data_IF_471580511755
#
_entry.id   IF_471580511755
#
_cell.length_a   1.000
_cell.length_b   1.000
_cell.length_c   1.000
_cell.angle_alpha   90.00
_cell.angle_beta   90.00
_cell.angle_gamma   90.00
#
_symmetry.space_group_name_H-M   'P 1'
#
loop_
_entity.id
_entity.type
_entity.pdbx_description
1 polymer ?
#
# COMPACT_ATOMS: atom_id res chain seq x y z
N UNK A 1 22.08 -6.86 4.51
CA UNK A 1 21.33 -5.91 3.60
C UNK A 1 20.31 -4.66 4.46
N UNK A 2 19.61 -5.03 5.53
CA UNK A 2 19.41 -4.13 6.28
C UNK A 2 20.26 -3.16 6.86
N UNK A 3 21.49 -3.11 7.59
CA UNK A 3 22.77 -2.79 8.08
C UNK A 3 23.19 -1.70 6.85
N UNK A 4 23.18 -1.95 5.19
CA UNK A 4 23.78 -1.26 4.33
C UNK A 4 22.61 0.01 3.90
N UNK A 5 21.38 -0.90 4.05
CA UNK A 5 19.89 0.28 3.80
C UNK A 5 19.92 1.53 4.80
N UNK A 6 20.84 1.17 6.08
CA UNK A 6 20.66 1.83 6.96
C UNK A 6 21.66 3.26 6.70
N UNK A 7 22.81 2.78 6.23
CA UNK A 7 23.96 3.76 5.70
C UNK A 7 23.78 4.61 4.27
N UNK A 8 22.67 4.72 3.96
CA UNK A 8 22.41 5.14 2.64
C UNK A 8 21.56 6.56 2.84
N UNK A 9 22.21 7.66 2.62
CA UNK A 9 22.05 9.26 2.51
C UNK A 9 22.00 9.62 0.84
N UNK A 10 21.26 10.81 0.83
CA UNK A 10 20.72 11.14 -0.89
C UNK A 10 22.16 11.32 -1.45
N UNK A 11 23.24 11.18 -1.27
CA UNK A 11 24.58 11.31 -1.61
C UNK A 11 25.27 10.20 -2.54
N UNK A 12 24.86 8.63 -1.43
CA UNK A 12 24.97 7.37 -1.88
C UNK A 12 24.08 6.84 -2.58
N UNK A 13 22.99 7.29 -3.05
CA UNK A 13 22.09 6.37 -3.03
C UNK A 13 21.91 6.18 -4.35
N UNK A 14 21.53 4.89 -5.23
CA UNK A 14 21.36 4.68 -6.44
C UNK A 14 20.38 5.11 -6.72
N UNK A 15 20.39 5.80 -7.93
CA UNK A 15 19.58 6.44 -8.56
C UNK A 15 18.52 5.65 -9.69
N UNK A 16 18.97 4.69 -9.65
CA UNK A 16 18.38 3.81 -10.48
C UNK A 16 17.05 2.81 -10.32
N UNK A 17 15.87 3.73 -10.68
CA UNK A 17 14.40 2.82 -10.25
C UNK A 17 14.23 1.36 -10.51
N UNK A 18 14.87 0.81 -11.54
CA UNK A 18 15.12 -0.56 -11.61
C UNK A 18 15.86 -1.13 -11.24
N UNK A 19 16.70 -0.74 -10.22
CA UNK A 19 17.95 -1.67 -9.27
C UNK A 19 17.19 -1.80 -7.85
N UNK A 20 16.31 -0.78 -7.49
CA UNK A 20 15.39 -1.01 -6.71
C UNK A 20 14.63 -1.37 -6.89
N UNK A 21 13.71 -1.82 -7.70
CA UNK A 21 12.76 -2.55 -8.09
C UNK A 21 13.11 -4.12 -7.81
N UNK A 22 14.25 -4.32 -8.32
CA UNK A 22 15.02 -5.60 -8.90
C UNK A 22 15.36 -6.49 -7.72
N UNK A 23 15.81 -5.45 -6.88
CA UNK A 23 16.03 -5.73 -5.47
C UNK A 23 14.78 -5.88 -4.50
N UNK A 24 14.05 -5.31 -4.74
CA UNK A 24 12.77 -5.90 -3.85
C UNK A 24 11.81 -6.47 -4.36
N UNK A 25 11.88 -7.07 -5.38
CA UNK A 25 10.95 -8.20 -6.10
C UNK A 25 11.88 -9.34 -5.66
N UNK A 26 13.47 -9.53 -5.43
CA UNK A 26 13.66 -10.56 -4.96
C UNK A 26 13.48 -10.79 -3.38
N UNK A 27 13.51 -9.47 -2.70
CA UNK A 27 13.40 -9.56 -1.43
C UNK A 27 11.18 -10.22 -1.09
N UNK A 28 10.42 -9.72 -1.94
CA UNK A 28 9.30 -10.26 -2.27
C UNK A 28 9.09 -11.63 -2.87
N UNK A 29 10.03 -12.22 -3.26
CA UNK A 29 9.89 -13.63 -3.10
C UNK A 29 10.04 -14.46 -1.74
N UNK A 30 11.07 -14.26 -0.85
CA UNK A 30 10.91 -15.00 0.52
C UNK A 30 9.21 -14.50 0.89
N UNK A 31 9.00 -13.19 0.80
CA UNK A 31 7.66 -12.72 1.84
C UNK A 31 6.72 -13.89 1.46
N UNK A 32 6.61 -14.85 -0.28
CA UNK A 32 5.83 -15.56 -0.70
C UNK A 32 6.34 -17.15 -0.21
N UNK A 33 7.56 -17.03 0.26
CA UNK A 33 7.63 -18.91 0.66
C UNK A 33 7.19 -19.27 1.84
N UNK A 34 6.58 -20.13 1.79
CA UNK A 34 5.27 -20.79 2.96
C UNK A 34 5.75 -21.84 3.66
N UNK A 35 6.81 -21.63 2.97
CA UNK A 35 8.48 -22.80 3.85
C UNK A 35 8.67 -21.81 5.13
N UNK A 36 8.84 -20.56 4.85
CA UNK A 36 9.57 -19.43 6.06
C UNK A 36 8.28 -19.14 7.44
N UNK A 37 9.28 -19.18 8.29
CA UNK A 37 8.11 -18.92 9.09
C UNK A 37 7.12 -17.30 8.96
N UNK A 38 6.41 -17.15 9.82
CA UNK A 38 5.77 -15.93 9.96
C UNK A 38 6.56 -15.12 10.47
N UNK A 39 7.36 -15.10 11.25
CA UNK A 39 8.24 -14.22 11.56
C UNK A 39 9.61 -13.68 10.59
N UNK A 40 9.84 -14.60 9.72
CA UNK A 40 10.85 -14.36 8.47
C UNK A 40 10.19 -13.93 7.38
N UNK A 41 9.05 -14.22 7.05
CA UNK A 41 7.88 -13.57 6.32
C UNK A 41 7.70 -12.31 6.01
N UNK A 42 7.49 -11.65 7.29
CA UNK A 42 7.27 -10.36 7.83
C UNK A 42 8.62 -9.61 7.83
N UNK A 43 9.50 -10.21 8.56
CA UNK A 43 11.41 -9.28 8.50
C UNK A 43 11.38 -9.55 6.37
N UNK A 44 10.97 -9.83 6.00
CA UNK A 44 11.29 -10.01 4.27
C UNK A 44 10.26 -9.02 3.32
N UNK A 45 9.09 -8.90 4.67
CA UNK A 45 8.04 -7.81 4.07
C UNK A 45 8.21 -6.17 4.75
N UNK A 46 8.58 -6.07 5.72
CA UNK A 46 9.19 -4.64 5.87
C UNK A 46 11.31 -4.46 5.29
N UNK A 47 12.01 -5.23 4.92
CA UNK A 47 12.75 -4.95 3.78
C UNK A 47 12.09 -4.79 2.46
N UNK A 48 11.01 -5.25 1.98
CA UNK A 48 9.63 -4.55 0.87
C UNK A 48 9.87 -3.42 1.12
N UNK A 49 9.07 -3.38 2.21
CA UNK A 49 8.63 -1.89 2.16
C UNK A 49 9.76 -0.85 2.09
N UNK A 50 10.98 -1.25 2.61
CA UNK A 50 11.77 0.01 3.18
C UNK A 50 12.54 0.06 1.73
N UNK A 51 12.41 -0.72 1.08
CA UNK A 51 13.02 -0.81 -0.34
C UNK A 51 12.00 0.06 -0.96
N UNK A 52 11.50 0.04 -1.47
CA UNK A 52 9.53 0.75 -2.21
C UNK A 52 9.73 1.97 -1.48
N UNK A 53 10.01 2.72 -0.07
CA UNK A 53 10.26 4.04 0.55
C UNK A 53 11.60 4.81 -0.94
N UNK A 54 12.29 3.95 0.01
CA UNK A 54 13.77 4.37 -1.25
C UNK A 54 13.66 4.66 -2.66
N UNK A 55 13.10 3.57 -2.90
CA UNK A 55 12.81 3.58 -4.62
C UNK A 55 12.07 5.10 -5.03
N UNK A 56 10.68 5.03 -4.19
CA UNK A 56 10.52 6.18 -4.11
C UNK A 56 11.32 7.54 -4.01
N UNK A 57 12.22 7.85 -2.44
CA UNK A 57 12.59 8.72 -1.85
C UNK A 57 13.99 9.12 -3.31
N UNK A 58 14.96 8.10 -3.60
CA UNK A 58 16.08 8.49 -4.43
C UNK A 58 16.37 8.01 -5.54
N UNK A 59 15.16 7.60 -6.28
CA UNK A 59 15.03 7.20 -7.46
C UNK A 59 13.92 7.84 -8.14
N UNK A 60 13.24 8.06 -7.74
CA UNK A 60 12.30 8.55 -8.53
C UNK A 60 10.45 7.88 -9.02
N UNK A 61 10.86 6.97 -7.86
CA UNK A 61 9.33 5.53 -7.93
C UNK A 61 8.36 6.62 -7.90
N UNK A 62 7.14 6.49 -8.72
CA UNK A 62 5.79 6.93 -8.53
C UNK A 62 5.48 7.19 -7.01
N UNK A 63 4.79 7.79 -6.31
CA UNK A 63 4.36 7.64 -4.33
C UNK A 63 3.13 6.84 -4.92
N UNK A 64 2.41 7.03 -5.33
CA UNK A 64 1.52 6.42 -5.80
C UNK A 64 1.08 4.73 -5.77
N UNK A 65 2.05 4.58 -6.72
CA UNK A 65 2.90 3.11 -6.95
C UNK A 65 3.36 2.66 -5.84
N UNK A 66 4.35 3.06 -4.85
CA UNK A 66 4.99 2.50 -3.82
C UNK A 66 3.84 2.74 -2.66
N UNK A 67 2.95 3.58 -2.63
CA UNK A 67 1.96 3.47 -1.60
C UNK A 67 0.96 2.00 -1.99
N UNK A 68 0.49 1.59 -3.24
CA UNK A 68 0.18 0.97 -3.44
C UNK A 68 0.62 -0.29 -3.44
N UNK A 69 2.16 -0.14 -3.78
CA UNK A 69 2.43 -1.94 -3.60
C UNK A 69 2.97 -2.02 -2.06
N UNK A 70 2.91 -1.22 -0.97
CA UNK A 70 2.86 -1.40 0.40
C UNK A 70 1.94 -1.73 0.69
N UNK A 71 0.44 -1.35 0.60
CA UNK A 71 -0.96 -1.17 0.80
C UNK A 71 -0.85 -3.09 0.45
N UNK A 72 -0.83 -3.23 -0.42
CA UNK A 72 -0.85 -4.73 -1.24
C UNK A 72 -0.45 -6.03 -0.31
N UNK A 73 1.01 -5.87 0.03
CA UNK A 73 1.68 -6.41 0.82
C UNK A 73 1.58 -6.53 1.84
N UNK A 74 1.44 -5.37 2.71
CA UNK A 74 0.52 -5.63 3.90
C UNK A 74 -0.83 -5.98 4.07
N UNK A 75 -1.80 -5.34 3.02
CA UNK A 75 -3.16 -6.62 3.32
C UNK A 75 -3.05 -7.95 3.42
N UNK A 76 -1.81 -8.97 2.32
CA UNK A 76 -1.42 -9.76 2.34
C UNK A 76 -1.03 -10.69 4.01
N UNK A 77 -0.27 -10.17 4.00
CA UNK A 77 0.57 -10.00 5.23
C UNK A 77 -0.56 -10.29 6.00
N UNK A 78 -1.32 -9.28 6.39
CA UNK A 78 -1.86 -9.47 7.77
C UNK A 78 -3.06 -10.39 7.40
N UNK A 79 -3.46 -11.24 6.01
CA UNK A 79 -4.67 -12.02 6.00
C UNK A 79 -4.13 -13.18 6.08
N UNK A 80 -2.54 -13.40 5.69
CA UNK A 80 -2.24 -14.87 5.92
C UNK A 80 -1.60 -15.17 7.07
N UNK A 81 -1.04 -14.11 8.02
CA UNK A 81 -0.18 -14.14 9.26
C UNK A 81 -1.00 -13.73 10.63
N UNK A 82 -1.83 -13.13 10.34
CA UNK A 82 -2.40 -12.68 11.03
C UNK A 82 -1.79 -11.01 11.80
N UNK A 83 -2.43 -9.93 12.19
CA UNK A 83 -2.29 -8.31 12.43
C UNK A 83 -1.08 -8.54 14.16
N UNK A 84 -0.35 -7.69 13.94
CA UNK A 84 0.61 -7.63 14.82
C UNK A 84 -0.25 -6.36 15.55
N UNK A 85 -1.11 -5.68 17.05
CA UNK A 85 -1.43 -4.59 17.75
C UNK A 85 -0.22 -4.20 17.91
N UNK A 86 -0.42 -2.70 17.59
CA UNK A 86 0.62 -1.64 18.14
C UNK A 86 1.94 -1.52 16.99
N UNK A 87 2.11 -2.66 15.99
CA UNK A 87 3.17 -2.27 14.77
C UNK A 87 2.94 -1.57 14.06
N UNK A 88 3.30 -0.68 13.69
CA UNK A 88 3.37 0.50 12.09
C UNK A 88 3.29 -0.31 11.14
N UNK A 89 3.82 -1.53 10.86
CA UNK A 89 3.71 -2.10 8.97
C UNK A 89 2.38 -3.12 9.88
N UNK A 90 2.36 -3.92 10.58
CA UNK A 90 1.15 -4.97 10.90
C UNK A 90 0.39 -5.03 11.53
N UNK A 91 0.22 -3.86 12.08
CA UNK A 91 -1.51 -3.50 12.62
C UNK A 91 -2.59 -3.58 11.57
N UNK A 92 -3.41 -3.95 11.92
CA UNK A 92 -4.69 -3.75 10.65
C UNK A 92 -4.76 -1.78 10.67
N UNK A 93 -5.33 -1.24 11.98
CA UNK A 93 -5.94 -0.02 12.02
C UNK A 93 -4.62 0.61 11.36
N UNK A 94 -3.12 0.48 11.68
CA UNK A 94 -2.18 1.67 11.35
C UNK A 94 -2.05 1.62 9.63
N UNK A 95 -2.49 0.33 9.69
CA UNK A 95 -2.71 0.53 7.44
C UNK A 95 -3.96 0.92 7.11
N UNK A 96 -5.25 0.92 7.99
CA UNK A 96 -6.86 1.56 7.54
C UNK A 96 -5.62 3.25 7.59
N UNK A 97 -5.64 3.75 8.83
CA UNK A 97 -4.60 5.33 8.69
C UNK A 97 -4.24 5.69 7.76
N UNK A 98 -2.97 4.71 7.06
CA UNK A 98 -2.64 4.83 6.03
C UNK A 98 -2.92 5.12 4.79
N UNK A 99 -3.82 4.20 4.67
CA UNK A 99 -4.68 4.55 3.27
C UNK A 99 -5.55 5.44 3.27
N UNK A 100 -5.82 5.73 4.08
CA UNK A 100 -7.10 6.95 4.97
C UNK A 100 -6.09 8.52 4.42
N UNK A 101 -5.16 8.03 4.84
CA UNK A 101 -4.05 9.43 4.91
C UNK A 101 -3.66 9.69 3.73
N UNK A 102 -3.12 8.55 2.83
CA UNK A 102 -3.29 8.65 1.12
C UNK A 102 -4.35 9.19 0.06
N UNK A 103 -5.10 9.09 0.56
CA UNK A 103 -7.17 9.59 -0.12
C UNK A 103 -6.76 11.07 -0.37
N UNK A 104 -7.21 11.25 -1.35
CA UNK A 104 -6.98 12.70 -1.69
C UNK A 104 -8.11 13.07 -1.93
N UNK A 105 -9.40 12.55 -2.41
CA UNK A 105 -10.51 12.82 -2.57
C UNK A 105 -11.43 12.23 -1.32
N UNK A 106 -12.36 12.91 -1.08
CA UNK A 106 -13.52 12.31 -0.03
C UNK A 106 -14.39 11.36 -0.71
N UNK A 107 -15.11 10.01 -0.20
CA UNK A 107 -15.95 9.24 -1.20
C UNK A 107 -17.43 9.95 -1.43
N UNK A 108 -17.76 10.84 -1.14
CA UNK A 108 -18.82 12.11 -1.79
C UNK A 108 -18.48 12.64 -3.41
N UNK A 109 -17.43 13.33 -3.64
CA UNK A 109 -16.61 13.54 -4.20
C UNK A 109 -15.77 13.11 -5.10
N UNK A 110 -15.46 11.21 -4.90
CA UNK A 110 -15.27 10.27 -5.68
C UNK A 110 -16.36 9.67 -6.56
N UNK A 111 -18.17 10.04 -5.81
CA UNK A 111 -18.67 9.48 -6.25
C UNK A 111 -19.43 10.51 -8.11
N UNK A 112 -19.42 11.29 -7.08
CA UNK A 112 -19.70 12.63 -8.52
C UNK A 112 -18.85 12.57 -9.37
N UNK A 113 -17.60 12.14 -9.39
CA UNK A 113 -16.58 11.99 -10.57
C UNK A 113 -16.80 10.75 -10.91
N UNK A 114 -17.08 9.45 -10.36
CA UNK A 114 -17.16 7.94 -10.92
C UNK A 114 -18.76 8.15 -11.58
N UNK A 115 -19.56 9.08 -11.46
CA UNK A 115 -21.22 8.70 -12.03
C UNK A 115 -20.59 9.56 -13.51
N UNK A 116 -19.88 10.65 -13.89
CA UNK A 116 -19.17 10.79 -15.46
C UNK A 116 -17.65 10.85 -15.52
N UNK A 117 -17.71 9.44 -15.23
CA UNK A 117 -15.61 9.19 -15.41
C UNK A 117 -15.36 9.29 -16.70
N UNK A 118 -16.53 8.72 -17.78
CA UNK A 118 -16.55 8.64 -19.50
C UNK A 118 -15.75 9.97 -19.85
N UNK A 119 -16.59 10.93 -19.34
CA UNK A 119 -16.09 12.03 -19.68
C UNK A 119 -15.04 13.32 -19.39
N UNK A 120 -14.53 12.47 -18.36
CA UNK A 120 -13.67 13.16 -17.10
C UNK A 120 -12.38 13.21 -18.03
N UNK A 121 -11.23 13.56 -18.05
CA UNK A 121 -9.47 14.49 -18.42
C UNK A 121 -8.67 13.05 -18.17
N UNK A 122 -8.29 12.13 -18.61
CA UNK A 122 -7.67 11.32 -17.92
C UNK A 122 -6.40 11.58 -17.37
N UNK A 123 -6.46 12.48 -16.47
CA UNK A 123 -5.66 12.38 -14.92
C UNK A 123 -6.54 12.38 -13.80
N UNK A 124 -7.81 12.49 -13.89
CA UNK A 124 -8.95 12.54 -13.05
C UNK A 124 -9.11 11.36 -13.30
N UNK A 125 -9.45 10.53 -14.11
CA UNK A 125 -9.76 8.80 -14.75
C UNK A 125 -8.47 8.29 -13.58
N UNK A 126 -7.77 8.31 -14.19
CA UNK A 126 -6.68 8.03 -13.09
C UNK A 126 -6.11 8.38 -11.71
N UNK A 127 -6.54 9.28 -11.44
CA UNK A 127 -6.71 9.69 -9.72
C UNK A 127 -8.15 8.41 -8.89
N UNK A 128 -8.89 8.56 -9.71
CA UNK A 128 -9.95 7.32 -9.40
C UNK A 128 -10.08 5.78 -9.70
N UNK A 129 -8.73 5.92 -10.18
CA UNK A 129 -7.83 4.34 -10.34
C UNK A 129 -7.55 4.31 -8.77
N UNK A 130 -6.06 5.05 -9.55
CA UNK A 130 -5.47 5.19 -7.88
C UNK A 130 -5.97 4.85 -6.65
N UNK A 131 -7.38 5.42 -6.34
CA UNK A 131 -8.26 5.92 -5.27
C UNK A 131 -9.01 4.17 -5.05
N UNK A 132 -9.24 3.36 -6.33
CA UNK A 132 -9.23 2.12 -6.49
C UNK A 132 -8.62 1.26 -6.05
N UNK A 133 -7.62 1.36 -6.33
CA UNK A 133 -6.22 0.33 -5.98
C UNK A 133 -6.05 0.43 -4.89
N UNK A 134 -5.54 1.84 -4.11
CA UNK A 134 -5.54 1.76 -2.36
C UNK A 134 -6.52 1.08 -1.69
N UNK A 135 -8.17 1.61 -1.90
CA UNK A 135 -9.27 0.75 -1.07
C UNK A 135 -9.03 -1.31 -1.39
N UNK A 136 -9.23 -0.75 -2.25
CA UNK A 136 -9.70 -2.81 -2.73
C UNK A 136 -9.15 -3.04 -1.94
N UNK A 137 -7.69 -3.35 -1.82
CA UNK A 137 -7.33 -4.57 -0.87
C UNK A 137 -7.70 -4.55 0.65
N UNK A 138 -8.02 -3.39 1.06
CA UNK A 138 -8.94 -3.52 2.13
C UNK A 138 -9.94 -4.32 2.37
N UNK A 139 -10.77 -4.66 1.24
CA UNK A 139 -11.84 -5.34 1.58
C UNK A 139 -11.78 -6.86 2.49
N UNK A 140 -10.86 -7.43 2.02
CA UNK A 140 -10.46 -8.78 2.81
C UNK A 140 -10.64 -8.64 4.38
N UNK A 141 -9.91 -7.23 4.80
CA UNK A 141 -9.87 -7.14 5.98
C UNK A 141 -10.82 -6.16 7.24
N UNK A 142 -11.84 -5.97 6.09
CA UNK A 142 -12.95 -5.06 6.56
C UNK A 142 -13.55 -5.39 7.88
N UNK A 143 -13.74 -6.58 7.89
CA UNK A 143 -14.87 -7.80 9.00
C UNK A 143 -14.50 -7.82 10.32
N UNK A 144 -12.90 -7.67 10.02
CA UNK A 144 -12.23 -7.70 10.86
C UNK A 144 -11.07 -6.36 11.64
N UNK A 145 -11.65 -5.39 11.09
CA UNK A 145 -11.38 -4.08 12.09
C UNK A 145 -12.39 -3.53 13.09
N UNK A 146 -11.91 -3.03 14.19
CA UNK A 146 -12.22 -2.44 15.10
C UNK A 146 -13.55 -1.94 14.85
N UNK A 147 -14.53 -1.83 15.40
CA UNK A 147 -15.62 -0.55 15.14
C UNK A 147 -15.22 0.59 15.11
N UNK A 148 -15.67 1.70 14.67
CA UNK A 148 -14.97 3.26 14.37
C UNK A 148 -15.06 3.87 13.13
N UNK A 149 -14.68 5.36 13.39
CA UNK A 149 -15.18 6.10 12.26
C UNK A 149 -14.57 5.60 11.36
N UNK A 150 -12.81 5.35 11.30
CA UNK A 150 -12.27 4.82 10.14
C UNK A 150 -12.72 3.26 9.50
N UNK A 151 -13.31 2.73 10.47
CA UNK A 151 -13.79 1.55 9.50
C UNK A 151 -15.06 1.92 8.83
N UNK A 152 -16.18 2.84 9.18
CA UNK A 152 -16.99 2.79 8.29
C UNK A 152 -16.63 4.28 6.98
N UNK A 153 -15.52 4.54 7.01
CA UNK A 153 -14.87 5.36 6.18
C UNK A 153 -14.46 4.41 5.04
N UNK A 154 -13.72 3.35 5.74
CA UNK A 154 -13.36 1.89 4.86
C UNK A 154 -13.91 1.44 4.01
N UNK A 155 -15.26 1.23 5.10
CA UNK A 155 -16.68 0.82 4.29
C UNK A 155 -17.82 1.41 3.17
N UNK A 156 -17.87 2.71 3.85
CA UNK A 156 -18.25 3.79 2.62
C UNK A 156 -17.46 3.81 0.93
N UNK A 157 -15.74 3.86 1.12
CA UNK A 157 -15.10 3.68 0.11
C UNK A 157 -15.22 2.09 -0.60
N UNK A 158 -15.24 1.18 0.04
CA UNK A 158 -15.57 0.16 -0.54
C UNK A 158 -17.08 -0.10 -1.08
N UNK A 159 -17.83 0.49 -0.62
CA UNK A 159 -19.30 0.49 -1.47
C UNK A 159 -19.21 1.07 -3.02
N UNK A 160 -18.75 1.88 -2.69
CA UNK A 160 -18.24 2.92 -4.16
C UNK A 160 -17.26 2.28 -5.07
N UNK A 161 -16.41 1.25 -5.00
CA UNK A 161 -15.69 -0.01 -5.39
C UNK A 161 -16.43 0.16 -6.93
N UNK A 162 -17.28 -0.79 -6.87
CA UNK A 162 -18.01 -1.20 -8.18
C UNK A 162 -18.36 0.52 -9.17
N UNK A 163 -18.55 1.28 -8.81
CA UNK A 163 -18.55 2.68 -9.40
C UNK A 163 -17.77 3.41 -9.69
N UNK A 164 -16.17 3.01 -9.86
CA UNK A 164 -14.93 3.13 -9.82
C UNK A 164 -14.29 3.07 -11.16
N UNK A 165 -13.74 3.66 -12.11
CA UNK A 165 -13.39 3.19 -13.45
C UNK A 165 -12.02 2.25 -13.26
#
# INVERSE_FOLDING_TARGET
>A
MRQWMSTLSEDVALRSVNWWLQTRWIAQLHVYDRALTAEARREWGELVLSLTERAERFAGYDRWDAMEDSVHLRCLLIQELGSVPGDQHWDRSALVRSVLAAMTLTPARATELAERWRTLPAEQILLLRRHKHLVGPLAALVDQLPAGPDTERVRTWLAMLPKLP
#
